data_IF_841328643289
#
_entry.id   IF_841328643289
#
_cell.length_a   1.000
_cell.length_b   1.000
_cell.length_c   1.000
_cell.angle_alpha   90.00
_cell.angle_beta   90.00
_cell.angle_gamma   90.00
#
_symmetry.space_group_name_H-M   'P 1'
#
loop_
_entity.id
_entity.type
_entity.pdbx_description
1 polymer ?
#
# COMPACT_ATOMS: atom_id res chain seq x y z
N UNK A 1 -3.64 -80.73 -11.59
CA UNK A 1 -2.64 -79.72 -11.33
C UNK A 1 -2.02 -81.16 -10.61
N UNK A 2 -1.39 -82.05 -11.16
CA UNK A 2 -0.61 -82.39 -10.42
C UNK A 2 0.95 -83.35 -11.04
N UNK A 3 1.68 -83.27 -10.51
CA UNK A 3 3.21 -83.08 -11.28
C UNK A 3 4.06 -82.02 -12.10
N UNK A 4 3.18 -80.90 -12.40
CA UNK A 4 4.50 -80.08 -12.73
C UNK A 4 5.30 -79.34 -11.62
N UNK A 5 6.43 -78.92 -12.06
CA UNK A 5 7.25 -78.25 -11.53
C UNK A 5 6.89 -77.00 -11.01
N UNK A 6 7.65 -76.14 -9.93
CA UNK A 6 6.64 -75.03 -9.49
C UNK A 6 6.30 -73.79 -10.24
N UNK A 7 7.72 -73.76 -11.13
CA UNK A 7 8.19 -72.76 -11.96
C UNK A 7 7.22 -73.09 -13.44
N UNK A 8 6.67 -74.42 -13.49
CA UNK A 8 6.15 -74.93 -15.17
C UNK A 8 4.73 -74.00 -15.12
N UNK A 9 4.40 -73.82 -14.06
CA UNK A 9 3.05 -73.09 -13.82
C UNK A 9 3.09 -71.85 -13.52
N UNK A 10 2.59 -71.20 -15.08
CA UNK A 10 2.03 -69.64 -14.55
C UNK A 10 1.77 -69.16 -13.56
N UNK A 11 2.19 -68.92 -12.54
CA UNK A 11 1.99 -68.34 -11.46
C UNK A 11 1.39 -66.90 -11.90
N UNK A 12 -0.11 -66.78 -11.82
CA UNK A 12 -0.42 -65.39 -12.42
C UNK A 12 0.28 -64.63 -10.91
N UNK A 13 0.73 -63.36 -11.13
CA UNK A 13 1.43 -63.07 -9.67
C UNK A 13 0.54 -62.15 -9.18
N UNK A 14 0.03 -62.26 -7.97
CA UNK A 14 -0.64 -61.58 -6.85
C UNK A 14 -0.26 -60.15 -6.60
N UNK A 15 0.70 -60.23 -6.84
CA UNK A 15 1.35 -58.41 -7.08
C UNK A 15 0.92 -57.55 -8.46
N UNK A 16 0.74 -58.37 -9.97
CA UNK A 16 0.04 -57.80 -11.06
C UNK A 16 -1.12 -57.85 -10.47
N UNK A 17 -1.93 -58.23 -10.10
CA UNK A 17 -3.10 -58.17 -9.54
C UNK A 17 -3.93 -57.24 -8.36
N UNK A 18 -2.44 -57.06 -7.67
CA UNK A 18 -2.66 -55.90 -6.67
C UNK A 18 -1.89 -54.79 -7.15
N UNK A 19 -1.48 -54.71 -8.55
CA UNK A 19 -1.66 -53.44 -9.63
C UNK A 19 -2.44 -53.28 -10.20
N UNK A 20 -3.88 -53.57 -9.45
CA UNK A 20 -4.89 -53.33 -10.32
C UNK A 20 -5.17 -52.00 -9.71
N UNK A 21 -5.05 -50.43 -10.71
CA UNK A 21 -5.40 -49.52 -10.67
C UNK A 21 -4.08 -48.54 -10.62
N UNK A 22 -2.84 -49.23 -10.79
CA UNK A 22 -1.75 -48.49 -10.73
C UNK A 22 -0.53 -48.32 -12.77
N UNK A 23 -2.00 -48.33 -13.43
CA UNK A 23 -1.79 -48.13 -14.66
C UNK A 23 -1.72 -46.31 -14.56
N UNK A 24 -0.98 -45.91 -14.01
CA UNK A 24 -0.81 -44.04 -13.80
C UNK A 24 -1.05 -44.18 -16.06
N UNK A 25 -1.87 -44.00 -16.22
CA UNK A 25 -2.34 -43.41 -17.84
C UNK A 25 -2.18 -41.89 -17.60
N UNK A 26 -0.95 -40.94 -17.67
CA UNK A 26 -0.09 -40.22 -17.79
C UNK A 26 -1.02 -39.54 -18.42
N UNK A 27 -2.03 -38.49 -18.44
CA UNK A 27 -2.50 -37.64 -19.49
C UNK A 27 -2.53 -36.41 -19.46
N UNK A 28 -1.78 -35.80 -20.08
CA UNK A 28 -1.65 -34.31 -19.90
C UNK A 28 -2.88 -33.65 -19.61
N UNK A 29 -2.63 -32.69 -18.75
CA UNK A 29 -3.14 -31.60 -18.64
C UNK A 29 -4.14 -30.59 -19.35
N UNK A 30 -3.08 -30.16 -20.46
CA UNK A 30 -3.81 -30.00 -21.54
C UNK A 30 -4.52 -30.37 -22.45
N UNK A 31 -4.12 -31.56 -22.84
CA UNK A 31 -5.06 -32.60 -23.98
C UNK A 31 -6.98 -32.71 -22.80
N UNK A 32 -6.66 -32.94 -21.44
CA UNK A 32 -7.73 -32.94 -20.74
C UNK A 32 -8.69 -31.69 -20.91
N UNK A 33 -8.06 -30.21 -21.06
CA UNK A 33 -8.56 -29.36 -21.05
C UNK A 33 -8.91 -28.75 -21.98
N UNK A 34 -8.52 -29.04 -23.53
CA UNK A 34 -8.79 -29.05 -24.82
C UNK A 34 -10.00 -29.97 -24.54
N UNK A 35 -10.16 -31.35 -24.24
CA UNK A 35 -11.28 -32.14 -24.46
C UNK A 35 -12.14 -31.68 -23.47
N UNK A 36 -12.29 -31.07 -22.77
CA UNK A 36 -13.35 -30.44 -21.69
C UNK A 36 -13.49 -29.05 -22.23
N UNK A 37 -13.12 -28.50 -22.99
CA UNK A 37 -13.15 -27.04 -24.15
C UNK A 37 -13.24 -26.08 -22.33
N UNK A 38 -12.37 -26.19 -21.59
CA UNK A 38 -12.23 -25.55 -20.86
C UNK A 38 -10.58 -24.81 -21.42
N UNK A 39 -10.03 -23.05 -21.32
CA UNK A 39 -9.57 -21.98 -21.53
C UNK A 39 -8.37 -22.55 -20.37
N UNK A 40 -7.48 -23.26 -21.41
CA UNK A 40 -5.85 -23.66 -21.08
C UNK A 40 -4.87 -22.01 -20.72
N UNK A 41 -4.18 -21.89 -19.54
CA UNK A 41 -3.52 -20.56 -19.50
C UNK A 41 -2.36 -21.54 -20.02
N UNK A 42 -1.59 -21.38 -20.32
CA UNK A 42 -0.48 -22.15 -20.80
C UNK A 42 0.56 -21.27 -21.84
N UNK A 43 0.51 -20.07 -21.06
CA UNK A 43 1.06 -18.68 -22.24
C UNK A 43 2.84 -18.51 -22.22
N UNK A 44 3.29 -18.78 -21.04
CA UNK A 44 4.53 -18.64 -20.84
C UNK A 44 5.50 -19.47 -20.49
N UNK A 45 5.14 -20.95 -19.50
CA UNK A 45 6.69 -21.85 -18.89
C UNK A 45 5.78 -22.80 -18.47
N UNK A 46 6.88 -23.74 -18.54
CA UNK A 46 6.23 -25.68 -18.31
C UNK A 46 7.31 -25.70 -17.02
N UNK A 47 6.81 -26.65 -16.54
CA UNK A 47 8.01 -27.21 -15.37
C UNK A 47 9.27 -27.26 -15.50
N UNK A 48 10.04 -27.95 -16.92
CA UNK A 48 11.26 -27.99 -16.62
C UNK A 48 11.56 -26.59 -16.88
N UNK A 49 11.11 -25.40 -16.79
CA UNK A 49 11.86 -24.26 -17.20
C UNK A 49 11.98 -23.35 -15.35
N UNK A 50 11.09 -24.00 -14.50
CA UNK A 50 10.96 -23.36 -12.99
C UNK A 50 12.64 -23.55 -12.10
N UNK A 51 13.42 -24.19 -12.63
CA UNK A 51 14.38 -24.09 -11.87
C UNK A 51 15.35 -23.22 -12.66
N UNK A 52 15.51 -22.88 -14.02
CA UNK A 52 16.32 -21.43 -14.77
C UNK A 52 15.47 -20.33 -14.35
N UNK A 53 14.54 -20.22 -14.06
CA UNK A 53 13.49 -19.44 -13.30
C UNK A 53 14.03 -18.82 -11.76
N UNK A 54 13.93 -19.56 -11.63
CA UNK A 54 13.97 -19.57 -9.61
C UNK A 54 15.88 -19.01 -9.92
N UNK A 55 16.54 -19.78 -10.05
CA UNK A 55 18.04 -20.03 -9.67
C UNK A 55 18.72 -18.03 -10.53
N UNK A 56 18.14 -18.20 -11.85
CA UNK A 56 18.89 -17.74 -13.05
C UNK A 56 18.20 -16.00 -12.95
N UNK A 57 16.87 -15.86 -13.33
CA UNK A 57 15.98 -14.93 -13.18
C UNK A 57 15.70 -14.42 -11.93
N UNK A 58 15.59 -15.50 -11.11
CA UNK A 58 14.91 -14.91 -9.51
C UNK A 58 13.01 -14.26 -9.68
N UNK A 59 12.70 -14.54 -10.91
CA UNK A 59 11.18 -14.13 -10.39
C UNK A 59 10.16 -15.39 -9.88
N UNK A 60 10.12 -14.95 -8.81
CA UNK A 60 9.41 -15.76 -7.91
C UNK A 60 7.78 -15.42 -8.11
N UNK A 61 7.54 -13.95 -8.44
CA UNK A 61 6.48 -13.75 -8.69
C UNK A 61 5.67 -14.62 -9.88
N UNK A 62 6.20 -14.95 -11.02
CA UNK A 62 5.99 -15.73 -12.34
C UNK A 62 5.86 -17.70 -12.07
N UNK A 63 6.71 -17.73 -10.95
CA UNK A 63 6.45 -19.07 -10.57
C UNK A 63 5.12 -19.22 -9.79
N UNK A 64 4.86 -18.62 -8.88
CA UNK A 64 3.49 -18.31 -7.93
C UNK A 64 2.13 -18.27 -9.66
N UNK A 65 2.21 -17.68 -10.52
CA UNK A 65 1.36 -16.70 -11.02
C UNK A 65 1.15 -18.19 -12.07
N UNK A 66 2.15 -18.98 -12.66
CA UNK A 66 2.16 -20.34 -13.16
C UNK A 66 1.32 -21.63 -12.41
N UNK A 67 1.87 -21.75 -11.07
CA UNK A 67 1.48 -22.57 -10.09
C UNK A 67 -0.24 -22.77 -10.01
N UNK A 68 -0.79 -20.96 -9.80
CA UNK A 68 -2.59 -20.66 -9.37
C UNK A 68 -3.00 -21.32 -10.70
N UNK A 69 -2.21 -20.99 -12.24
CA UNK A 69 -3.12 -20.96 -13.10
C UNK A 69 -3.14 -22.47 -13.70
N UNK A 70 -1.93 -23.62 -12.90
CA UNK A 70 -2.01 -24.90 -13.36
C UNK A 70 -3.37 -25.15 -12.19
N UNK A 71 -3.75 -25.41 -10.94
CA UNK A 71 -4.49 -25.46 -10.31
C UNK A 71 -5.37 -25.18 -10.62
N UNK A 72 -6.16 -23.72 -11.28
CA UNK A 72 -7.23 -23.55 -11.85
C UNK A 72 -8.00 -24.33 -12.57
N UNK A 73 -7.22 -24.62 -13.50
CA UNK A 73 -7.30 -25.41 -14.78
C UNK A 73 -7.30 -26.74 -14.04
N UNK A 74 -7.08 -27.40 -13.30
CA UNK A 74 -6.94 -28.71 -13.31
C UNK A 74 -8.82 -28.66 -12.00
N UNK A 75 -9.22 -27.75 -11.56
CA UNK A 75 -10.22 -27.34 -10.73
C UNK A 75 -11.22 -27.49 -11.77
N UNK A 76 -11.38 -26.90 -12.61
CA UNK A 76 -11.88 -26.13 -13.83
C UNK A 76 -12.42 -27.52 -14.62
N UNK A 77 -11.60 -28.28 -14.69
CA UNK A 77 -11.62 -29.63 -15.47
C UNK A 77 -12.51 -30.65 -14.62
N UNK A 78 -12.01 -30.71 -13.12
CA UNK A 78 -12.90 -31.20 -12.49
C UNK A 78 -14.51 -30.82 -12.23
N UNK A 79 -14.85 -29.19 -12.16
CA UNK A 79 -15.80 -28.43 -12.23
C UNK A 79 -16.89 -29.11 -13.38
N UNK A 80 -16.10 -28.89 -14.57
CA UNK A 80 -16.73 -29.26 -16.05
C UNK A 80 -17.19 -30.89 -15.74
N UNK A 81 -16.35 -31.47 -15.47
CA UNK A 81 -17.01 -33.51 -15.10
C UNK A 81 -17.82 -33.17 -14.42
N UNK A 82 -18.16 -32.56 -13.76
CA UNK A 82 -19.44 -32.26 -12.74
C UNK A 82 -20.24 -31.66 -13.27
N UNK A 83 -20.25 -30.95 -14.54
CA UNK A 83 -21.46 -30.03 -15.11
C UNK A 83 -21.40 -28.56 -14.49
N UNK A 84 -20.00 -28.30 -13.53
CA UNK A 84 -20.56 -27.04 -12.73
C UNK A 84 -19.91 -25.84 -13.65
N UNK A 85 -20.14 -24.43 -13.37
CA UNK A 85 -19.88 -23.34 -13.80
C UNK A 85 -18.16 -23.25 -13.93
N UNK A 86 -17.17 -22.82 -14.43
CA UNK A 86 -15.39 -22.67 -14.30
C UNK A 86 -15.91 -21.67 -13.20
N UNK A 87 -14.36 -21.49 -12.35
CA UNK A 87 -14.04 -20.85 -11.42
C UNK A 87 -13.38 -20.03 -12.72
N UNK A 88 -13.01 -18.31 -12.22
CA UNK A 88 -12.62 -17.76 -12.56
C UNK A 88 -11.25 -17.26 -11.56
N UNK A 89 -10.36 -16.60 -11.87
CA UNK A 89 -9.35 -16.35 -11.00
C UNK A 89 -9.77 -15.33 -10.26
N UNK A 90 -10.38 -15.24 -8.76
CA UNK A 90 -10.34 -13.66 -8.25
C UNK A 90 -8.76 -12.92 -8.12
N UNK A 91 -8.74 -11.87 -9.24
CA UNK A 91 -7.78 -11.11 -9.02
C UNK A 91 -7.63 -10.30 -7.54
N UNK A 92 -7.02 -10.69 -6.73
CA UNK A 92 -7.12 -9.73 -5.61
C UNK A 92 -7.29 -8.79 -5.56
N UNK A 93 -8.57 -8.21 -5.58
CA UNK A 93 -8.58 -6.53 -5.64
C UNK A 93 -8.77 -5.69 -4.44
N UNK A 94 -7.76 -7.05 -3.33
CA UNK A 94 -7.41 -6.39 -2.02
C UNK A 94 -5.77 -6.33 -1.77
N UNK A 95 -5.32 -5.93 -3.52
CA UNK A 95 -3.87 -4.61 -3.75
C UNK A 95 -4.74 -3.83 -4.30
N UNK A 96 -6.49 -3.20 -3.05
CA UNK A 96 -6.56 -1.83 -3.26
C UNK A 96 -5.47 -0.88 -3.34
N UNK A 97 -4.95 -0.16 -4.30
CA UNK A 97 -4.38 0.84 -4.77
C UNK A 97 -3.63 1.23 -3.71
N UNK A 98 -2.21 0.86 -3.68
CA UNK A 98 -1.01 1.48 -2.89
C UNK A 98 -0.67 2.83 -3.31
N UNK A 99 -1.46 4.05 -3.21
CA UNK A 99 -0.97 5.39 -3.67
C UNK A 99 0.83 5.04 -3.66
N UNK A 100 0.72 5.58 -5.08
CA UNK A 100 2.88 5.39 -5.53
C UNK A 100 3.41 7.16 -4.46
N UNK A 101 4.10 6.71 -4.09
CA UNK A 101 4.73 7.90 -3.29
C UNK A 101 4.77 8.98 -3.57
N UNK A 102 4.82 9.55 -5.66
CA UNK A 102 4.76 10.54 -5.71
C UNK A 102 3.03 10.79 -5.18
N UNK A 103 2.09 9.75 -5.06
CA UNK A 103 0.39 10.46 -5.33
C UNK A 103 0.44 11.23 -3.72
N UNK A 104 1.11 10.42 -2.81
CA UNK A 104 1.43 10.36 -1.43
C UNK A 104 1.79 12.14 -0.67
N UNK A 105 2.60 12.21 -1.64
CA UNK A 105 3.21 13.90 -1.79
C UNK A 105 2.41 14.86 -2.00
N UNK A 106 2.17 14.93 -3.30
CA UNK A 106 1.20 15.51 -3.74
C UNK A 106 -0.63 15.81 -2.61
N UNK A 107 -1.10 14.49 -2.40
CA UNK A 107 -1.91 14.68 -1.52
C UNK A 107 -1.58 15.34 -0.22
N UNK A 108 -0.01 15.10 0.20
CA UNK A 108 0.70 15.61 1.84
C UNK A 108 0.74 17.34 1.34
N UNK A 109 1.20 18.00 0.00
CA UNK A 109 1.05 18.84 0.16
C UNK A 109 -0.63 19.69 -0.16
N UNK A 110 -1.64 19.18 -0.75
CA UNK A 110 -2.89 19.66 -0.61
C UNK A 110 -3.26 19.88 0.80
N UNK A 111 -2.87 18.57 1.42
CA UNK A 111 -3.50 18.69 3.26
C UNK A 111 -2.91 20.02 3.72
N UNK A 112 -1.53 20.39 3.53
CA UNK A 112 -0.59 21.44 4.17
C UNK A 112 -1.37 22.83 3.59
N UNK A 113 -1.63 22.67 2.39
CA UNK A 113 -2.25 24.07 2.30
C UNK A 113 -4.07 24.23 2.44
N UNK A 114 -4.54 23.67 2.62
CA UNK A 114 -5.94 23.11 3.44
C UNK A 114 -5.61 23.94 5.39
N UNK A 115 -4.21 23.40 5.76
CA UNK A 115 -4.54 23.15 7.09
C UNK A 115 -3.77 24.79 7.31
N UNK A 116 -3.10 25.74 6.55
CA UNK A 116 -2.97 27.40 6.24
C UNK A 116 -4.08 27.70 6.32
N UNK A 117 -4.99 27.26 5.53
CA UNK A 117 -6.22 28.09 5.70
C UNK A 117 -7.30 27.73 8.02
N UNK A 118 -6.65 27.45 8.16
CA UNK A 118 -7.42 27.39 9.58
C UNK A 118 -6.50 28.25 10.23
N UNK A 119 -7.00 29.59 10.71
CA UNK A 119 -6.61 30.17 12.04
C UNK A 119 -7.26 30.13 13.52
N UNK A 120 -6.35 30.50 14.34
CA UNK A 120 -6.57 30.75 15.64
C UNK A 120 -7.28 31.82 16.05
N UNK A 121 -8.74 31.40 17.14
CA UNK A 121 -9.52 32.49 16.94
C UNK A 121 -8.72 33.30 18.72
N UNK A 122 -7.90 32.99 18.66
CA UNK A 122 -6.69 34.17 20.07
C UNK A 122 -5.29 34.77 19.38
N UNK A 123 -4.94 33.93 18.27
CA UNK A 123 -3.59 34.55 17.38
C UNK A 123 -4.23 34.40 15.57
N UNK A 124 -3.75 35.83 14.96
CA UNK A 124 -4.09 36.25 13.79
C UNK A 124 -3.29 35.04 12.60
N UNK A 125 -2.94 33.76 13.00
CA UNK A 125 -1.78 33.18 12.26
C UNK A 125 -2.12 31.87 12.60
N UNK A 126 -1.73 30.70 11.57
CA UNK A 126 -2.29 29.65 11.10
C UNK A 126 -1.67 28.54 11.97
N UNK A 127 -2.79 27.90 12.41
CA UNK A 127 -1.88 26.57 12.66
C UNK A 127 -1.21 25.94 12.63
N UNK A 128 -0.24 25.82 11.41
CA UNK A 128 0.51 25.24 10.83
C UNK A 128 2.12 26.06 10.93
N UNK A 129 2.01 27.48 10.65
CA UNK A 129 2.64 28.06 11.44
C UNK A 129 3.22 28.27 12.13
N UNK A 130 1.76 28.34 13.16
CA UNK A 130 2.12 28.29 14.41
C UNK A 130 3.10 27.13 15.10
N UNK A 131 3.04 25.90 14.51
CA UNK A 131 3.59 24.69 15.08
C UNK A 131 2.93 23.78 15.32
N UNK A 132 1.39 24.38 15.61
CA UNK A 132 0.43 23.06 16.51
C UNK A 132 0.41 22.06 15.83
N UNK A 133 1.00 21.61 14.40
CA UNK A 133 0.65 20.26 14.17
C UNK A 133 2.05 19.49 13.71
N UNK A 134 2.00 18.45 14.76
CA UNK A 134 3.32 17.51 15.25
C UNK A 134 3.61 16.67 14.01
N UNK A 135 2.58 15.84 13.42
CA UNK A 135 2.84 14.98 12.60
C UNK A 135 1.75 14.95 11.86
N UNK A 136 1.82 14.40 10.37
CA UNK A 136 0.93 14.09 9.32
C UNK A 136 1.03 12.47 8.40
N UNK A 137 0.51 11.78 9.08
CA UNK A 137 0.80 10.28 8.32
C UNK A 137 -0.23 10.19 7.26
N UNK A 138 0.37 9.62 6.19
CA UNK A 138 -0.64 9.64 4.90
C UNK A 138 -0.58 7.63 4.74
N UNK A 139 -1.48 6.90 4.97
CA UNK A 139 -1.38 5.79 4.91
C UNK A 139 -1.67 4.76 3.60
N UNK A 140 -0.99 4.21 3.12
CA UNK A 140 -1.23 3.30 1.26
C UNK A 140 -2.65 3.39 1.14
N UNK A 141 -3.44 3.89 1.69
CA UNK A 141 -5.10 3.61 1.37
C UNK A 141 -5.80 5.05 1.90
N UNK A 142 -5.37 6.07 1.80
CA UNK A 142 -5.63 7.42 2.11
C UNK A 142 -5.96 7.77 3.63
N UNK A 143 -5.90 6.64 4.34
CA UNK A 143 -6.44 7.26 6.16
C UNK A 143 -5.29 7.96 6.41
N UNK A 144 -5.61 8.99 6.58
CA UNK A 144 -4.83 10.52 7.39
C UNK A 144 -4.64 10.54 8.47
N UNK A 145 -3.78 10.70 9.28
CA UNK A 145 -3.52 10.12 10.95
C UNK A 145 -3.24 11.82 11.00
N UNK A 146 -3.80 12.75 12.05
CA UNK A 146 -2.90 13.71 12.10
C UNK A 146 -2.79 14.14 13.94
N UNK A 147 -1.43 14.17 14.13
CA UNK A 147 -1.06 14.39 15.38
C UNK A 147 -0.75 16.18 15.34
N UNK A 148 -2.01 16.84 16.46
CA UNK A 148 -2.14 17.92 16.68
C UNK A 148 -1.99 18.41 18.07
N UNK A 149 -1.65 19.34 18.66
CA UNK A 149 -1.69 20.11 20.10
C UNK A 149 -2.52 21.46 20.41
N UNK A 150 -2.82 21.93 21.41
CA UNK A 150 -3.56 23.38 21.73
C UNK A 150 -2.74 24.03 22.15
N UNK A 151 -2.64 25.31 22.31
CA UNK A 151 -1.71 26.77 23.10
C UNK A 151 -2.37 26.84 24.87
N UNK A 152 -3.45 25.79 24.78
CA UNK A 152 -3.80 26.00 26.24
C UNK A 152 -4.51 24.91 26.31
N UNK A 153 -4.53 23.94 27.48
CA UNK A 153 -5.11 22.75 27.69
C UNK A 153 -6.29 22.33 28.55
N UNK A 154 -7.34 23.31 28.00
CA UNK A 154 -8.74 23.68 28.69
C UNK A 154 -9.75 24.47 28.24
N UNK A 155 -9.42 25.21 27.54
CA UNK A 155 -10.01 26.33 26.13
C UNK A 155 -11.61 25.76 26.27
N UNK A 156 -12.75 26.22 26.49
CA UNK A 156 -14.09 25.75 25.93
C UNK A 156 -14.33 25.50 24.65
N UNK A 157 -13.30 26.92 23.95
CA UNK A 157 -13.35 26.89 22.39
C UNK A 157 -12.41 25.85 21.48
N UNK A 158 -11.50 25.31 22.21
CA UNK A 158 -10.57 24.34 21.62
C UNK A 158 -11.20 23.05 21.62
N UNK A 159 -12.35 22.97 21.53
CA UNK A 159 -12.96 21.97 21.09
C UNK A 159 -13.77 21.87 20.13
N UNK A 160 -13.51 23.40 19.02
CA UNK A 160 -14.62 23.35 17.83
C UNK A 160 -13.14 23.70 16.78
N UNK A 161 -11.86 23.56 17.49
CA UNK A 161 -10.83 23.91 16.24
C UNK A 161 -10.20 22.67 15.78
N UNK A 162 -10.27 21.39 16.75
CA UNK A 162 -9.60 20.24 15.89
C UNK A 162 -10.98 19.61 15.33
N UNK A 163 -11.99 19.92 15.55
CA UNK A 163 -13.65 19.56 14.81
C UNK A 163 -13.27 20.24 13.42
N UNK A 164 -13.42 21.74 13.48
CA UNK A 164 -12.90 21.95 11.93
C UNK A 164 -11.79 21.65 10.75
N UNK A 165 -10.68 21.59 11.94
CA UNK A 165 -9.34 20.76 11.10
C UNK A 165 -9.71 19.55 10.56
N UNK A 166 -10.24 18.89 11.26
CA UNK A 166 -10.93 17.70 10.86
C UNK A 166 -12.29 17.58 9.38
N UNK A 167 -12.76 18.60 9.59
CA UNK A 167 -13.90 18.65 8.70
C UNK A 167 -13.25 19.50 7.03
N UNK A 168 -12.10 20.23 7.47
CA UNK A 168 -11.63 20.47 5.89
C UNK A 168 -10.81 19.83 5.71
N UNK A 169 -9.78 18.65 6.46
CA UNK A 169 -8.98 17.34 5.91
C UNK A 169 -9.61 16.67 5.20
N UNK A 170 -11.28 16.66 5.63
CA UNK A 170 -12.02 15.37 5.37
C UNK A 170 -12.99 15.97 3.71
N UNK A 171 -12.49 17.06 3.40
CA UNK A 171 -12.92 17.64 2.20
C UNK A 171 -12.26 17.76 0.83
N UNK A 172 -10.51 17.54 1.44
CA UNK A 172 -9.66 17.02 0.11
C UNK A 172 -9.82 15.98 -0.31
N UNK A 173 -9.58 16.28 -1.97
CA UNK A 173 -9.99 15.05 -2.79
C UNK A 173 -9.12 13.96 -2.73
N UNK A 174 -9.36 12.70 -2.73
CA UNK A 174 -8.45 11.83 -2.58
C UNK A 174 -8.42 11.27 -0.98
N UNK A 175 -8.64 11.84 -0.14
CA UNK A 175 -8.74 11.48 1.32
C UNK A 175 -10.01 10.36 1.81
N UNK A 176 -9.79 9.73 2.15
CA UNK A 176 -10.92 8.56 2.65
C UNK A 176 -11.46 8.55 4.00
N UNK A 177 -10.00 8.71 4.90
CA UNK A 177 -10.93 8.49 6.48
C UNK A 177 -9.47 9.55 6.65
N UNK A 178 -10.27 10.37 8.22
CA UNK A 178 -9.56 11.13 9.03
C UNK A 178 -9.36 10.69 9.95
N UNK A 179 -8.33 10.45 10.57
CA UNK A 179 -8.34 10.59 12.69
C UNK A 179 -7.25 11.75 12.74
N UNK A 180 -7.65 12.46 14.16
CA UNK A 180 -6.83 13.33 14.74
C UNK A 180 -6.73 13.20 16.09
N UNK A 181 -5.66 12.79 16.44
CA UNK A 181 -5.36 13.00 17.75
C UNK A 181 -4.79 13.93 18.24
N UNK A 182 -5.76 14.34 19.64
CA UNK A 182 -4.56 15.33 20.09
C UNK A 182 -3.87 14.80 21.35
N UNK A 183 -2.30 15.16 21.52
CA UNK A 183 -1.52 15.36 22.02
C UNK A 183 -1.20 16.84 22.87
N UNK A 184 -0.79 16.77 24.44
CA UNK A 184 -0.65 18.06 25.07
C UNK A 184 1.10 17.47 25.27
N UNK A 185 1.74 16.58 24.96
CA UNK A 185 3.11 15.97 25.01
C UNK A 185 4.11 15.74 23.79
N UNK A 186 4.79 16.76 23.87
CA UNK A 186 5.46 17.40 24.14
C UNK A 186 4.65 18.70 24.32
N UNK A 187 4.97 19.44 25.39
CA UNK A 187 4.22 20.35 25.39
C UNK A 187 4.81 21.51 24.78
N UNK A 188 3.47 22.28 23.57
CA UNK A 188 3.78 23.67 22.69
C UNK A 188 4.95 24.84 23.68
N UNK A 189 5.97 24.98 22.24
CA UNK A 189 6.66 26.27 22.81
C UNK A 189 6.96 27.16 21.95
N UNK A 190 7.14 28.33 22.07
CA UNK A 190 7.53 29.69 21.27
C UNK A 190 8.23 29.10 20.05
N UNK A 191 9.74 28.44 20.17
CA UNK A 191 10.86 28.06 19.76
C UNK A 191 9.99 27.90 18.34
N UNK A 192 9.27 26.60 18.59
CA UNK A 192 8.40 25.55 17.44
C UNK A 192 7.77 26.02 16.48
N UNK A 193 7.44 28.05 16.82
CA UNK A 193 6.95 28.78 15.89
C UNK A 193 7.91 28.87 14.25
N UNK A 194 7.69 29.23 13.02
CA UNK A 194 8.05 29.45 12.13
C UNK A 194 8.58 31.09 11.88
N UNK A 195 9.31 31.27 11.38
CA UNK A 195 10.40 32.65 11.44
C UNK A 195 9.03 33.64 11.12
N UNK A 196 7.97 33.16 10.02
CA UNK A 196 7.30 34.11 9.46
C UNK A 196 6.07 34.37 10.67
N UNK A 197 5.56 33.25 11.10
CA UNK A 197 4.55 33.43 12.02
C UNK A 197 5.38 34.47 13.65
N UNK A 198 6.70 34.23 13.85
CA UNK A 198 7.19 35.34 14.57
C UNK A 198 7.77 36.41 14.51
N UNK A 199 8.09 37.02 12.83
CA UNK A 199 7.83 38.05 12.52
C UNK A 199 6.63 38.87 12.67
N UNK A 200 5.23 38.10 11.93
CA UNK A 200 4.04 38.68 12.33
C UNK A 200 3.43 38.96 13.50
N UNK A 201 3.79 38.41 14.60
CA UNK A 201 3.81 37.95 16.29
C UNK A 201 4.52 39.82 16.52
N UNK A 202 5.58 40.70 15.97
CA UNK A 202 6.18 40.93 16.65
C UNK A 202 7.02 40.68 17.21
N UNK A 203 7.87 39.53 17.34
CA UNK A 203 9.11 38.90 17.93
C UNK A 203 10.00 38.73 17.46
N UNK A 204 10.18 38.90 15.81
CA UNK A 204 11.31 39.38 15.61
C UNK A 204 11.52 41.45 15.37
N UNK A 205 12.41 41.87 16.38
CA UNK A 205 12.36 43.38 16.12
C UNK A 205 13.75 43.41 15.14
N UNK A 206 13.26 43.90 13.68
CA UNK A 206 14.01 44.54 12.91
C UNK A 206 14.91 45.56 13.85
N UNK A 207 15.87 45.60 14.40
CA UNK A 207 17.04 46.28 15.02
C UNK A 207 17.38 47.20 13.84
N UNK A 208 16.63 48.30 13.69
CA UNK A 208 17.03 49.64 12.82
C UNK A 208 18.07 50.14 12.81
N UNK A 209 19.31 49.51 13.41
CA UNK A 209 21.10 49.53 13.32
C UNK A 209 21.80 49.12 12.35
N UNK A 210 20.57 47.90 11.19
CA UNK A 210 21.80 47.92 10.35
C UNK A 210 20.77 48.77 8.52
N UNK A 211 19.83 49.50 9.10
CA UNK A 211 19.64 50.11 7.66
C UNK A 211 20.41 51.16 7.38
N UNK A 212 21.43 51.83 8.61
CA UNK A 212 22.39 52.94 8.06
C UNK A 212 24.10 51.78 7.70
N UNK A 213 23.78 50.74 7.71
CA UNK A 213 25.08 50.19 7.24
C UNK A 213 24.72 50.15 5.53
N UNK A 214 23.72 50.19 5.19
CA UNK A 214 23.35 49.90 3.52
C UNK A 214 23.45 51.64 3.01
N UNK A 215 23.14 52.69 3.66
CA UNK A 215 23.33 53.84 3.18
C UNK A 215 24.81 54.38 3.11
N UNK A 216 25.59 53.83 3.84
CA UNK A 216 27.22 54.14 3.96
C UNK A 216 27.85 53.06 2.43
N UNK A 217 26.94 52.22 2.33
CA UNK A 217 27.11 51.55 0.91
C UNK A 217 26.78 52.70 -0.46
N UNK A 218 25.73 52.89 -0.65
CA UNK A 218 25.26 53.93 -1.96
C UNK A 218 26.26 54.95 -1.89
N UNK A 219 26.83 55.85 -1.06
CA UNK A 219 27.54 57.01 -1.56
C UNK A 219 28.71 56.62 -1.69
N UNK A 220 29.32 55.42 -1.65
CA UNK A 220 30.85 55.13 -2.27
C UNK A 220 30.94 54.35 -3.98
N UNK A 221 29.80 54.82 -4.44
CA UNK A 221 29.40 54.34 -6.25
C UNK A 221 29.31 55.70 -6.84
N UNK A 222 29.09 56.63 -6.42
CA UNK A 222 28.52 57.87 -7.22
C UNK A 222 29.94 59.02 -6.73
N UNK A 223 31.19 58.51 -7.20
CA UNK A 223 32.27 59.09 -6.87
C UNK A 223 33.37 58.71 -7.92
#
# INVERSE_FOLDING_TARGET
MFGKKPWEIPHIDTMELWKFGDYKSFVSLELLAHLFKVPTPKDDIDGSMVSSIYYIEKDLQRIVDYCEKDVLTLANIFRRMRQEDLLKRYINLDQKMKFTDDQIADIGEEIINVLKTVYDPEIPVDIYELGLVYDVQISDDADVKIIMTLTTPNCPVAETLPQEVKDKVAEVENVKSVDLELTFEPSWNKDMMSEEAKFELGMLQFNVLTYQSCQKAAFFIDK
#
